data_IF_963226761087
#
_entry.id   IF_963226761087
#
_cell.length_a   1.000
_cell.length_b   1.000
_cell.length_c   1.000
_cell.angle_alpha   90.00
_cell.angle_beta   90.00
_cell.angle_gamma   90.00
#
_symmetry.space_group_name_H-M   'P 1'
#
loop_
_entity.id
_entity.type
_entity.pdbx_description
1 polymer ?
#
# COMPACT_ATOMS: atom_id res chain seq x y z
N UNK A 1 -18.50 -94.89 -42.07
CA UNK A 1 -19.15 -93.80 -41.86
C UNK A 1 -18.70 -93.32 -40.19
N UNK A 2 -18.23 -91.76 -40.22
CA UNK A 2 -18.29 -91.16 -38.98
C UNK A 2 -17.87 -91.53 -37.72
N UNK A 3 -16.66 -91.45 -37.86
CA UNK A 3 -15.57 -90.37 -37.32
C UNK A 3 -16.00 -89.57 -35.96
N UNK A 4 -15.81 -90.16 -34.32
CA UNK A 4 -14.50 -89.93 -33.54
C UNK A 4 -14.41 -88.44 -33.00
N UNK A 5 -14.24 -88.23 -31.71
CA UNK A 5 -13.54 -87.07 -30.66
C UNK A 5 -14.18 -86.04 -30.58
N UNK A 6 -14.07 -85.27 -29.35
CA UNK A 6 -13.34 -85.32 -27.82
C UNK A 6 -13.73 -83.78 -27.69
N UNK A 7 -13.90 -83.46 -26.38
CA UNK A 7 -12.98 -82.73 -25.34
C UNK A 7 -13.04 -81.61 -25.94
N UNK A 8 -13.41 -80.29 -25.33
CA UNK A 8 -12.54 -79.10 -25.10
C UNK A 8 -13.24 -77.64 -24.93
N UNK A 9 -13.32 -76.52 -24.37
CA UNK A 9 -12.73 -75.65 -24.29
C UNK A 9 -13.16 -73.89 -24.33
N UNK A 10 -12.57 -73.23 -23.40
CA UNK A 10 -12.74 -72.23 -23.01
C UNK A 10 -14.03 -71.10 -22.88
N UNK A 11 -14.19 -70.76 -21.56
CA UNK A 11 -14.63 -69.72 -20.98
C UNK A 11 -13.54 -67.94 -21.61
N UNK A 12 -13.94 -67.47 -22.43
CA UNK A 12 -13.66 -65.55 -22.78
C UNK A 12 -14.01 -64.93 -22.05
N UNK A 13 -13.34 -64.13 -21.38
CA UNK A 13 -13.38 -63.41 -20.08
C UNK A 13 -13.17 -61.76 -21.07
N UNK A 14 -13.92 -61.05 -21.49
CA UNK A 14 -13.80 -59.82 -22.16
C UNK A 14 -13.52 -58.54 -21.04
N UNK A 15 -12.32 -58.46 -21.46
CA UNK A 15 -11.64 -57.23 -20.69
C UNK A 15 -12.17 -56.07 -22.22
N UNK A 16 -13.01 -54.76 -20.66
CA UNK A 16 -12.86 -53.79 -21.80
C UNK A 16 -11.53 -53.05 -21.52
N UNK A 17 -10.71 -52.93 -22.63
CA UNK A 17 -9.81 -51.98 -22.57
C UNK A 17 -9.85 -50.37 -22.29
N UNK A 18 -10.14 -49.73 -21.48
CA UNK A 18 -9.83 -48.46 -21.55
C UNK A 18 -8.76 -47.57 -21.13
N UNK A 19 -8.28 -47.14 -22.83
CA UNK A 19 -7.33 -46.42 -23.35
C UNK A 19 -7.64 -45.40 -22.59
N UNK A 20 -6.99 -45.12 -21.42
CA UNK A 20 -7.03 -43.68 -20.39
C UNK A 20 -5.52 -42.90 -21.54
N UNK A 21 -5.73 -42.32 -22.70
CA UNK A 21 -4.87 -41.19 -22.85
C UNK A 21 -4.68 -40.20 -22.06
N UNK A 22 -3.26 -40.34 -21.20
CA UNK A 22 -2.99 -39.22 -19.98
C UNK A 22 -2.23 -38.64 -21.30
N UNK A 23 -2.92 -37.46 -21.25
CA UNK A 23 -2.27 -35.89 -21.95
C UNK A 23 -1.67 -35.11 -20.82
N UNK A 24 -0.33 -35.58 -20.62
CA UNK A 24 0.91 -34.98 -19.99
C UNK A 24 0.76 -33.72 -20.46
N UNK A 25 -0.21 -32.74 -20.07
CA UNK A 25 0.20 -31.32 -20.18
C UNK A 25 1.43 -30.94 -19.28
N UNK A 26 2.71 -30.81 -20.28
CA UNK A 26 3.40 -30.45 -19.39
C UNK A 26 3.74 -28.52 -20.01
N UNK A 27 2.84 -28.07 -19.41
CA UNK A 27 3.19 -26.02 -19.96
C UNK A 27 4.44 -26.15 -18.77
N UNK A 28 4.95 -24.48 -19.35
CA UNK A 28 6.20 -23.98 -19.57
C UNK A 28 6.78 -23.74 -18.85
N UNK A 29 7.49 -24.61 -17.91
CA UNK A 29 8.28 -23.98 -16.66
C UNK A 29 9.83 -23.42 -16.87
N UNK A 30 10.45 -24.13 -18.19
CA UNK A 30 11.53 -23.46 -19.10
C UNK A 30 11.40 -22.13 -19.31
N UNK A 31 10.42 -21.35 -20.43
CA UNK A 31 10.72 -20.53 -20.94
C UNK A 31 10.26 -19.29 -19.92
N UNK A 32 9.94 -19.48 -18.90
CA UNK A 32 9.51 -17.98 -17.83
C UNK A 32 10.78 -18.12 -17.65
N UNK A 33 11.92 -18.82 -17.09
CA UNK A 33 13.18 -19.11 -16.35
C UNK A 33 14.03 -18.25 -17.38
N UNK A 34 14.35 -18.93 -19.10
CA UNK A 34 14.78 -18.75 -19.74
C UNK A 34 14.88 -17.08 -20.10
N UNK A 35 13.57 -16.24 -19.94
CA UNK A 35 13.15 -15.17 -20.71
C UNK A 35 13.77 -14.26 -19.43
N UNK A 36 13.15 -14.76 -17.43
CA UNK A 36 14.24 -13.76 -16.89
C UNK A 36 15.41 -13.89 -16.98
N UNK A 37 16.58 -15.24 -17.16
CA UNK A 37 17.32 -15.45 -17.43
C UNK A 37 18.14 -14.26 -18.77
N UNK A 38 17.40 -13.83 -19.60
CA UNK A 38 18.08 -12.96 -20.86
C UNK A 38 17.66 -11.60 -20.12
N UNK A 39 16.58 -10.89 -19.86
CA UNK A 39 16.25 -9.80 -18.80
C UNK A 39 17.21 -9.06 -18.35
N UNK A 40 17.48 -10.49 -17.10
CA UNK A 40 18.82 -9.93 -16.27
C UNK A 40 20.22 -10.01 -16.71
N UNK A 41 20.48 -10.67 -17.85
CA UNK A 41 22.20 -10.49 -18.58
C UNK A 41 21.94 -9.13 -19.03
N UNK A 42 20.66 -8.61 -19.69
CA UNK A 42 20.83 -7.37 -20.32
C UNK A 42 20.76 -6.33 -19.38
N UNK A 43 20.05 -6.47 -18.03
CA UNK A 43 19.80 -4.95 -17.15
C UNK A 43 21.41 -5.43 -16.41
N UNK A 44 22.35 -6.42 -16.00
CA UNK A 44 23.43 -6.29 -15.55
C UNK A 44 24.62 -5.84 -16.53
N UNK A 45 24.63 -6.21 -18.03
CA UNK A 45 25.58 -5.75 -18.91
C UNK A 45 25.01 -3.79 -19.17
N UNK A 46 23.97 -3.76 -18.96
CA UNK A 46 23.91 -1.69 -19.11
C UNK A 46 24.25 -1.23 -17.80
N UNK A 47 24.05 -2.14 -16.92
CA UNK A 47 24.82 -1.22 -15.51
C UNK A 47 26.08 -1.08 -15.72
N UNK A 48 26.80 -2.49 -15.91
CA UNK A 48 28.57 -2.63 -15.98
C UNK A 48 28.65 -1.71 -17.29
N UNK A 49 28.18 -1.20 -18.43
CA UNK A 49 28.55 -0.39 -18.82
C UNK A 49 28.13 1.19 -18.63
N UNK A 50 27.50 1.60 -17.75
CA UNK A 50 27.11 2.80 -17.16
C UNK A 50 28.21 3.03 -16.06
N UNK A 51 28.49 2.23 -15.09
CA UNK A 51 29.27 2.09 -13.84
C UNK A 51 30.60 1.42 -13.71
N UNK A 52 31.17 1.49 -15.20
CA UNK A 52 32.83 1.14 -15.17
C UNK A 52 32.72 0.05 -14.36
N UNK A 53 34.23 -0.29 -14.18
CA UNK A 53 34.90 -1.53 -13.92
C UNK A 53 34.53 -1.47 -12.39
N UNK A 54 33.70 -1.69 -11.80
CA UNK A 54 33.79 -0.87 -9.78
C UNK A 54 33.40 -2.47 -9.66
N UNK A 55 34.25 -2.57 -8.53
CA UNK A 55 34.58 -3.74 -7.49
C UNK A 55 33.07 -4.24 -7.36
N UNK A 56 32.40 -3.79 -6.99
CA UNK A 56 30.70 -4.03 -6.31
C UNK A 56 29.90 -4.31 -7.29
N UNK A 57 29.46 -5.46 -7.44
CA UNK A 57 28.47 -6.34 -8.51
C UNK A 57 27.27 -5.75 -8.23
N UNK A 58 26.76 -5.51 -9.67
CA UNK A 58 25.19 -5.05 -9.34
C UNK A 58 24.41 -6.78 -9.28
N UNK A 59 23.19 -6.14 -8.62
CA UNK A 59 22.36 -7.29 -8.47
C UNK A 59 20.71 -7.11 -8.75
N UNK A 60 19.95 -7.90 -9.76
CA UNK A 60 18.77 -8.00 -10.07
C UNK A 60 17.84 -8.96 -9.17
N UNK A 61 17.01 -7.79 -8.47
CA UNK A 61 16.60 -8.79 -7.19
C UNK A 61 14.90 -9.34 -8.05
N UNK A 62 14.05 -8.16 -8.81
CA UNK A 62 12.98 -8.08 -9.11
C UNK A 62 12.09 -7.89 -10.64
N UNK A 63 11.90 -8.84 -11.57
CA UNK A 63 11.67 -8.94 -13.05
C UNK A 63 10.01 -8.77 -13.23
N UNK A 64 9.21 -8.03 -13.40
CA UNK A 64 7.86 -8.11 -13.98
C UNK A 64 7.99 -7.15 -15.16
N UNK A 65 7.05 -8.41 -16.07
CA UNK A 65 6.50 -8.27 -17.28
C UNK A 65 5.30 -7.78 -18.09
N UNK A 66 4.86 -6.93 -18.36
CA UNK A 66 3.71 -7.55 -19.05
C UNK A 66 3.79 -7.27 -20.61
N UNK A 67 3.06 -7.79 -21.49
CA UNK A 67 3.33 -7.97 -22.82
C UNK A 67 5.10 -7.91 -23.29
N UNK A 68 5.26 -6.89 -24.08
CA UNK A 68 6.54 -6.80 -24.41
C UNK A 68 7.48 -5.97 -23.63
N UNK A 69 6.90 -5.29 -22.46
CA UNK A 69 8.31 -5.11 -21.67
C UNK A 69 8.01 -5.28 -20.16
N UNK A 70 9.57 -5.13 -19.66
CA UNK A 70 9.65 -5.43 -18.20
C UNK A 70 10.40 -4.50 -18.07
N UNK A 71 10.14 -4.64 -16.43
CA UNK A 71 10.38 -3.23 -15.04
C UNK A 71 11.63 -4.76 -14.38
N UNK A 72 12.77 -4.28 -14.40
CA UNK A 72 13.65 -4.64 -13.14
C UNK A 72 14.37 -4.16 -12.44
N UNK A 73 14.37 -4.15 -10.95
CA UNK A 73 14.61 -3.53 -9.79
C UNK A 73 15.86 -4.07 -9.68
N UNK A 74 17.24 -3.46 -9.37
CA UNK A 74 18.32 -3.56 -9.08
C UNK A 74 18.98 -2.98 -8.18
N UNK A 75 20.12 -3.49 -7.30
CA UNK A 75 20.72 -2.92 -6.24
C UNK A 75 22.29 -2.86 -7.16
N UNK A 76 22.94 -1.64 -6.80
CA UNK A 76 24.62 -1.63 -7.13
C UNK A 76 25.17 -0.85 -5.69
N UNK A 77 25.55 -1.39 -4.84
CA UNK A 77 26.48 -0.75 -3.58
C UNK A 77 25.29 -0.62 -2.64
N UNK A 78 25.58 0.44 -2.25
CA UNK A 78 24.07 1.29 -1.82
C UNK A 78 23.05 1.95 -2.27
N UNK A 79 23.26 1.77 -3.40
CA UNK A 79 22.21 2.64 -5.07
C UNK A 79 21.23 1.36 -5.25
N UNK A 80 20.56 1.97 -5.07
CA UNK A 80 18.88 1.53 -6.08
C UNK A 80 18.56 1.75 -7.11
N UNK A 81 17.87 0.82 -8.05
CA UNK A 81 17.08 1.47 -9.43
C UNK A 81 16.07 0.94 -9.95
N UNK A 82 15.61 0.96 -11.03
CA UNK A 82 14.90 0.37 -12.20
C UNK A 82 15.52 0.51 -13.45
N UNK A 83 15.22 -0.34 -14.22
CA UNK A 83 15.69 -0.72 -15.57
C UNK A 83 14.20 -0.60 -16.38
N UNK A 84 13.70 0.22 -17.59
CA UNK A 84 12.74 -0.73 -18.10
C UNK A 84 13.01 -1.06 -19.62
N UNK A 85 12.75 -2.84 -20.03
CA UNK A 85 13.25 -2.92 -20.77
C UNK A 85 12.17 -3.27 -22.04
N UNK A 86 12.39 -3.13 -23.56
CA UNK A 86 11.18 -3.59 -24.70
C UNK A 86 11.70 -4.86 -25.22
N UNK A 87 11.17 -6.03 -25.44
CA UNK A 87 11.32 -6.96 -26.60
C UNK A 87 11.17 -7.03 -27.87
N UNK A 88 12.03 -6.52 -28.43
CA UNK A 88 11.88 -6.46 -30.15
C UNK A 88 11.98 -7.60 -30.59
N UNK A 89 11.46 -8.55 -31.97
CA UNK A 89 12.54 -9.63 -32.44
C UNK A 89 12.71 -10.49 -31.71
N UNK A 90 12.23 -11.20 -30.38
CA UNK A 90 13.03 -11.91 -29.12
C UNK A 90 14.21 -11.22 -28.90
N UNK A 91 14.33 -10.07 -28.69
CA UNK A 91 15.55 -9.13 -28.26
C UNK A 91 15.16 -7.99 -27.23
N UNK A 92 15.52 -8.52 -26.10
CA UNK A 92 15.46 -7.43 -24.87
C UNK A 92 16.36 -6.47 -25.38
N UNK A 93 15.84 -4.78 -24.79
CA UNK A 93 16.54 -3.68 -24.98
C UNK A 93 16.12 -3.38 -23.99
N UNK A 94 17.20 -1.83 -22.99
CA UNK A 94 17.27 -1.26 -22.39
C UNK A 94 16.42 0.19 -23.08
N UNK A 95 15.42 0.41 -22.67
CA UNK A 95 14.73 1.98 -22.68
C UNK A 95 14.98 2.85 -21.64
N UNK A 96 15.29 2.70 -20.46
CA UNK A 96 15.44 3.65 -19.44
C UNK A 96 16.13 3.18 -18.25
N UNK A 97 17.22 3.63 -17.94
CA UNK A 97 17.41 2.81 -16.10
C UNK A 97 17.93 4.08 -15.17
N UNK A 98 17.33 4.00 -14.64
CA UNK A 98 17.14 5.33 -13.08
C UNK A 98 17.82 4.99 -11.58
N UNK A 99 18.21 5.58 -11.01
CA UNK A 99 18.55 5.50 -9.72
C UNK A 99 17.16 6.24 -9.30
N UNK A 100 16.51 5.10 -8.17
CA UNK A 100 15.50 4.78 -8.06
C UNK A 100 14.33 4.50 -8.91
N UNK A 101 12.51 5.06 -8.41
CA UNK A 101 11.54 4.46 -9.29
C UNK A 101 11.13 5.35 -10.25
N UNK A 102 10.84 4.74 -11.19
CA UNK A 102 9.97 5.45 -12.43
C UNK A 102 8.96 5.37 -12.24
N UNK A 103 8.25 6.39 -12.66
CA UNK A 103 6.78 6.81 -12.73
C UNK A 103 6.00 6.43 -13.88
N UNK A 104 5.01 5.93 -13.77
CA UNK A 104 4.14 5.85 -15.45
C UNK A 104 4.18 6.87 -16.24
N UNK A 105 4.44 8.29 -15.64
CA UNK A 105 4.45 9.46 -16.41
C UNK A 105 5.94 9.75 -17.06
N UNK A 106 7.08 9.03 -16.16
CA UNK A 106 8.55 9.11 -16.88
C UNK A 106 7.91 7.86 -17.93
N UNK A 107 7.54 6.85 -18.12
CA UNK A 107 7.45 5.93 -18.83
C UNK A 107 7.04 6.02 -20.23
N UNK A 108 5.81 6.69 -20.04
CA UNK A 108 5.13 7.41 -21.18
C UNK A 108 6.36 8.59 -22.46
N UNK A 109 7.00 8.99 -21.39
CA UNK A 109 8.28 10.22 -22.12
C UNK A 109 8.89 9.27 -23.17
N UNK A 110 9.55 8.23 -22.84
CA UNK A 110 10.28 7.32 -23.19
C UNK A 110 9.05 6.21 -24.13
N UNK A 111 8.75 6.47 -24.61
CA UNK A 111 7.47 6.01 -25.95
C UNK A 111 6.55 4.70 -25.30
N UNK A 112 6.63 4.47 -23.92
CA UNK A 112 5.81 3.32 -23.14
C UNK A 112 4.47 4.02 -23.64
N UNK A 113 3.57 2.79 -24.15
CA UNK A 113 1.80 2.97 -23.99
C UNK A 113 1.51 3.26 -22.73
N UNK A 114 0.55 4.23 -22.76
CA UNK A 114 0.17 4.66 -21.19
C UNK A 114 -0.53 3.73 -20.30
N UNK A 115 -1.37 2.54 -20.76
CA UNK A 115 -1.88 1.46 -20.26
C UNK A 115 -1.00 0.62 -19.65
N UNK A 116 0.31 0.15 -20.47
CA UNK A 116 1.19 -0.74 -20.65
C UNK A 116 2.31 -0.04 -19.59
N UNK A 117 2.63 0.94 -19.02
CA UNK A 117 2.71 2.49 -18.02
C UNK A 117 2.59 2.29 -17.35
N UNK A 118 1.32 2.04 -16.77
CA UNK A 118 0.75 1.82 -15.97
C UNK A 118 0.52 0.36 -15.05
N UNK A 119 0.28 -0.52 -15.53
CA UNK A 119 0.43 -2.04 -16.03
C UNK A 119 1.49 -2.67 -15.29
N UNK A 120 3.02 -1.97 -15.94
CA UNK A 120 4.00 -2.71 -15.39
C UNK A 120 4.20 -2.51 -14.26
N UNK A 121 4.00 -1.31 -13.69
CA UNK A 121 4.73 -0.67 -12.65
C UNK A 121 3.44 -1.26 -11.41
N UNK A 122 2.07 -1.19 -11.79
CA UNK A 122 1.38 -1.53 -10.72
C UNK A 122 1.53 -2.93 -10.81
N UNK A 123 2.26 -3.49 -11.14
CA UNK A 123 2.52 -5.46 -11.13
C UNK A 123 3.49 -5.62 -10.42
N UNK A 124 4.75 -4.29 -11.08
CA UNK A 124 6.23 -4.24 -10.21
C UNK A 124 6.30 -3.78 -8.46
N UNK A 125 5.36 -3.30 -8.34
CA UNK A 125 5.08 -2.86 -7.18
C UNK A 125 4.31 -4.06 -6.04
N UNK A 126 3.37 -4.85 -6.68
CA UNK A 126 2.19 -5.21 -6.25
C UNK A 126 1.24 -4.93 -6.63
N UNK A 127 -0.20 -5.83 -7.18
CA UNK A 127 -1.42 -5.11 -6.29
C UNK A 127 -0.90 -4.02 -5.14
N UNK A 128 -1.16 -2.26 -5.35
CA UNK A 128 -1.10 -1.49 -4.22
C UNK A 128 -1.92 -2.20 -2.90
N UNK A 129 -0.89 -2.54 -1.63
CA UNK A 129 -1.15 -3.69 -0.73
C UNK A 129 -2.80 -2.87 -0.16
N UNK A 130 -3.95 -3.68 -0.42
CA UNK A 130 -4.89 -3.26 -0.19
C UNK A 130 -5.33 -1.99 1.20
N UNK A 131 -5.79 -0.83 0.51
CA UNK A 131 -5.54 -0.55 1.65
C UNK A 131 -6.30 -0.35 2.50
N UNK A 132 -5.62 -0.56 3.92
CA UNK A 132 -6.91 -0.80 5.03
C UNK A 132 -7.73 -0.12 5.14
N UNK A 133 -8.99 -0.95 5.40
CA UNK A 133 -10.70 -0.13 5.35
C UNK A 133 -10.74 1.24 6.03
N UNK A 134 -11.11 2.06 6.20
CA UNK A 134 -11.05 3.55 6.94
C UNK A 134 -12.02 2.91 8.35
N UNK A 135 -11.78 3.20 9.41
CA UNK A 135 -12.13 2.92 10.35
C UNK A 135 -13.87 3.38 10.35
N UNK A 136 -14.96 2.39 10.77
CA UNK A 136 -16.49 2.08 10.51
C UNK A 136 -17.18 3.13 10.79
N UNK A 137 -16.45 4.04 11.49
CA UNK A 137 -17.06 5.41 12.73
C UNK A 137 -17.10 6.17 11.13
N UNK A 138 -15.95 6.01 10.49
CA UNK A 138 -15.95 7.52 8.96
C UNK A 138 -16.05 6.73 7.98
N UNK A 139 -16.76 5.54 8.24
CA UNK A 139 -17.44 5.00 6.84
C UNK A 139 -18.25 5.70 6.02
N UNK A 140 -19.06 6.72 6.55
CA UNK A 140 -20.15 7.11 5.86
C UNK A 140 -19.53 8.61 5.27
N UNK A 141 -18.99 9.22 6.54
CA UNK A 141 -18.21 10.63 6.17
C UNK A 141 -17.09 10.43 5.19
N UNK A 142 -16.16 9.52 5.36
CA UNK A 142 -15.00 9.92 4.08
C UNK A 142 -15.84 10.19 2.29
N UNK A 143 -16.41 9.16 1.86
CA UNK A 143 -16.95 9.75 0.14
C UNK A 143 -17.41 11.68 0.54
N UNK A 144 -17.85 11.86 1.03
CA UNK A 144 -18.58 13.53 1.44
C UNK A 144 -16.68 14.61 1.44
N UNK A 145 -16.58 14.32 2.52
CA UNK A 145 -14.84 14.60 2.41
C UNK A 145 -14.56 14.72 0.89
N UNK A 146 -13.77 13.19 0.51
CA UNK A 146 -13.40 13.32 -1.08
C UNK A 146 -14.29 13.94 -1.87
N UNK A 147 -15.32 14.41 -1.84
CA UNK A 147 -15.93 15.00 -3.00
C UNK A 147 -15.78 16.67 -2.72
N UNK A 148 -15.53 16.92 -1.11
CA UNK A 148 -15.43 18.46 -1.27
C UNK A 148 -14.54 19.05 -0.84
N UNK A 149 -13.18 18.34 -0.44
CA UNK A 149 -12.04 18.52 -0.68
C UNK A 149 -10.99 18.03 -1.39
N UNK A 150 -9.85 18.73 -1.81
CA UNK A 150 -8.39 18.51 -2.33
C UNK A 150 -7.14 18.30 -1.58
N UNK A 151 -7.96 17.95 -0.21
CA UNK A 151 -6.66 17.79 0.89
C UNK A 151 -6.25 16.16 1.05
N UNK A 152 -5.26 15.86 0.97
CA UNK A 152 -5.00 14.27 1.34
C UNK A 152 -5.62 13.74 2.71
N UNK A 153 -6.64 12.69 2.39
CA UNK A 153 -7.54 12.75 3.82
C UNK A 153 -7.03 11.13 4.40
N UNK A 154 -6.30 11.62 5.59
CA UNK A 154 -5.54 10.32 6.08
C UNK A 154 -6.85 10.70 7.93
N UNK A 155 -7.80 9.08 7.22
CA UNK A 155 -8.21 9.10 8.20
C UNK A 155 -7.72 7.10 8.50
N UNK A 156 -7.55 7.05 10.18
CA UNK A 156 -7.28 5.92 11.02
C UNK A 156 -7.82 4.37 10.62
N UNK A 157 -7.57 3.61 10.46
CA UNK A 157 -8.14 2.13 10.00
C UNK A 157 -8.82 1.48 11.73
N UNK A 158 -8.06 2.08 12.30
CA UNK A 158 -8.36 1.49 14.11
C UNK A 158 -8.89 2.78 14.51
N UNK A 159 -9.61 2.25 15.60
CA UNK A 159 -9.92 3.37 16.67
C UNK A 159 -10.11 2.62 17.84
N UNK A 160 -9.66 2.70 18.63
CA UNK A 160 -10.34 2.16 20.37
C UNK A 160 -11.76 2.18 20.37
N UNK A 161 -12.07 0.84 21.03
CA UNK A 161 -13.45 0.56 21.56
C UNK A 161 -14.08 1.93 22.14
N UNK A 162 -15.51 2.40 21.38
CA UNK A 162 -16.19 3.21 22.55
C UNK A 162 -17.47 2.78 23.01
N UNK A 163 -17.92 2.49 24.72
CA UNK A 163 -18.44 2.45 25.32
C UNK A 163 -19.51 3.24 25.13
N UNK A 164 -19.96 3.93 24.38
CA UNK A 164 -21.23 4.63 23.53
C UNK A 164 -21.55 5.37 22.68
N UNK A 165 -22.99 5.29 21.89
CA UNK A 165 -22.34 5.45 20.64
C UNK A 165 -21.69 7.32 20.35
N UNK A 166 -21.33 7.17 19.11
CA UNK A 166 -20.67 7.86 18.69
C UNK A 166 -21.38 8.58 17.40
N UNK A 167 -21.90 10.07 17.51
CA UNK A 167 -22.24 10.85 16.57
C UNK A 167 -21.18 11.48 15.78
N UNK A 168 -20.91 11.41 14.43
CA UNK A 168 -19.81 12.24 13.27
C UNK A 168 -20.62 13.26 12.91
N UNK A 169 -19.88 14.12 12.78
CA UNK A 169 -20.52 15.49 11.95
C UNK A 169 -19.00 15.56 11.37
N UNK A 170 -18.94 15.99 10.14
CA UNK A 170 -17.87 16.60 8.94
C UNK A 170 -18.36 17.49 8.66
N UNK A 171 -17.21 18.18 7.89
CA UNK A 171 -17.28 19.66 7.70
C UNK A 171 -15.68 19.27 6.53
N UNK A 172 -16.02 19.76 5.58
CA UNK A 172 -14.98 20.03 4.05
C UNK A 172 -15.04 21.15 3.72
N UNK A 173 -13.94 21.67 3.50
CA UNK A 173 -13.72 22.84 2.50
C UNK A 173 -12.22 22.61 1.53
N UNK A 174 -12.32 23.30 -0.08
CA UNK A 174 -11.39 22.84 -0.87
C UNK A 174 -9.86 22.84 -0.21
N UNK A 175 -9.31 23.72 1.17
CA UNK A 175 -8.00 23.30 1.51
C UNK A 175 -8.11 22.86 3.07
N UNK A 176 -9.50 22.16 3.58
CA UNK A 176 -9.10 21.90 5.18
C UNK A 176 -10.34 20.90 5.12
N UNK A 177 -10.62 20.13 5.94
CA UNK A 177 -11.56 19.00 6.66
C UNK A 177 -11.68 19.00 8.06
N UNK A 178 -12.74 19.09 8.64
CA UNK A 178 -12.64 18.46 10.37
C UNK A 178 -13.87 17.72 10.41
N UNK A 179 -13.42 16.32 11.05
CA UNK A 179 -14.83 15.35 11.70
C UNK A 179 -14.95 15.67 13.27
N UNK A 180 -15.93 16.06 13.54
CA UNK A 180 -15.88 15.95 14.81
C UNK A 180 -16.95 14.88 15.67
N UNK A 181 -16.12 14.09 16.58
CA UNK A 181 -16.81 12.95 17.39
C UNK A 181 -17.61 13.70 18.52
N UNK A 182 -18.77 13.19 18.83
CA UNK A 182 -20.02 13.95 19.99
C UNK A 182 -20.47 12.16 20.28
N UNK A 183 -20.91 12.67 21.93
CA UNK A 183 -21.64 11.66 22.73
C UNK A 183 -23.00 12.05 22.75
N UNK A 184 -23.58 13.24 21.95
CA UNK A 184 -25.11 13.15 21.49
C UNK A 184 -25.46 13.93 19.91
N UNK A 185 -26.37 13.91 19.81
CA UNK A 185 -26.69 14.72 18.56
C UNK A 185 -26.98 15.95 18.69
N UNK A 186 -26.84 17.11 18.33
CA UNK A 186 -26.92 18.59 18.32
C UNK A 186 -26.01 18.73 19.53
N UNK A 187 -24.71 18.39 19.06
CA UNK A 187 -23.49 18.83 20.44
C UNK A 187 -22.85 20.07 19.99
N UNK A 188 -23.88 21.35 19.71
CA UNK A 188 -23.39 22.19 19.24
C UNK A 188 -21.97 23.11 19.69
N UNK A 189 -20.59 22.49 19.75
CA UNK A 189 -19.52 22.68 20.26
C UNK A 189 -19.39 22.62 21.28
N UNK A 190 -20.78 21.72 22.07
CA UNK A 190 -20.55 21.86 23.82
C UNK A 190 -19.15 21.38 24.25
N UNK A 191 -18.40 21.61 24.87
CA UNK A 191 -16.71 20.81 25.36
C UNK A 191 -17.30 19.61 26.27
N UNK A 192 -18.39 19.77 26.65
CA UNK A 192 -19.62 18.39 27.75
C UNK A 192 -19.41 17.32 26.59
N UNK A 193 -20.12 17.46 25.49
CA UNK A 193 -20.35 16.49 24.38
C UNK A 193 -19.48 15.75 23.32
N UNK A 194 -18.68 17.00 23.54
CA UNK A 194 -17.64 16.58 22.41
C UNK A 194 -16.25 15.74 22.90
N UNK A 195 -16.53 14.85 22.51
CA UNK A 195 -15.56 13.29 22.55
C UNK A 195 -14.16 13.67 21.59
N UNK A 196 -14.10 14.11 20.65
CA UNK A 196 -12.71 14.72 19.76
C UNK A 196 -12.87 15.17 18.66
N UNK A 197 -11.97 15.33 17.63
CA UNK A 197 -12.03 15.93 16.59
C UNK A 197 -10.92 14.76 15.57
N UNK A 198 -10.74 15.11 13.99
CA UNK A 198 -9.80 14.83 13.30
C UNK A 198 -9.79 15.77 12.19
N UNK A 199 -8.91 16.46 12.18
CA UNK A 199 -8.50 17.42 10.92
C UNK A 199 -7.68 17.66 10.30
N UNK A 200 -8.04 18.55 9.08
CA UNK A 200 -6.36 18.74 8.36
C UNK A 200 -6.63 20.22 7.74
N UNK A 201 -5.68 21.18 7.85
CA UNK A 201 -5.16 22.74 7.56
C UNK A 201 -4.61 22.51 7.05
N UNK A 202 -3.90 24.07 6.28
CA UNK A 202 -2.96 24.22 5.52
C UNK A 202 -1.77 24.45 7.38
N UNK A 203 -0.73 24.39 7.35
CA UNK A 203 0.51 24.70 7.92
C UNK A 203 0.40 26.48 8.30
N UNK A 204 0.18 26.88 9.48
CA UNK A 204 0.43 28.33 9.73
C UNK A 204 1.61 28.60 9.80
N UNK A 205 1.96 29.74 9.11
CA UNK A 205 3.36 29.91 9.27
C UNK A 205 4.07 30.24 10.47
N UNK A 206 3.14 30.43 11.62
CA UNK A 206 3.12 31.10 13.34
C UNK A 206 3.15 29.47 14.19
N UNK A 207 2.97 28.04 12.85
CA UNK A 207 2.84 26.52 13.75
C UNK A 207 3.89 26.51 14.78
N UNK A 208 4.00 26.51 15.81
CA UNK A 208 4.93 25.72 16.63
C UNK A 208 3.36 25.40 17.62
N UNK A 209 4.24 24.19 18.05
CA UNK A 209 3.57 23.28 19.14
C UNK A 209 3.48 23.94 20.25
N UNK A 210 2.27 24.61 21.08
CA UNK A 210 2.10 25.85 21.79
C UNK A 210 1.97 25.06 23.25
N UNK A 211 2.46 23.99 23.43
CA UNK A 211 2.15 23.11 24.85
C UNK A 211 3.73 23.09 25.51
N UNK A 212 4.11 23.17 27.03
CA UNK A 212 5.06 22.68 27.33
C UNK A 212 5.16 21.62 27.88
N UNK A 213 4.18 20.97 27.61
CA UNK A 213 3.60 19.58 27.85
C UNK A 213 4.09 18.81 26.63
N UNK A 214 4.00 19.28 25.31
CA UNK A 214 4.14 18.56 23.74
C UNK A 214 5.71 17.71 23.93
N UNK A 215 5.62 17.05 23.57
CA UNK A 215 6.18 15.77 23.18
C UNK A 215 6.55 15.30 22.04
N UNK A 216 7.89 15.43 21.54
CA UNK A 216 8.32 15.06 20.33
C UNK A 216 8.14 13.56 20.04
N UNK A 217 7.25 13.15 19.04
CA UNK A 217 7.39 11.39 18.98
C UNK A 217 7.37 11.34 17.31
N UNK A 218 8.03 10.12 17.01
CA UNK A 218 8.53 9.09 15.60
C UNK A 218 7.19 8.71 15.53
N UNK A 219 6.47 8.79 14.58
CA UNK A 219 5.64 8.04 13.52
C UNK A 219 5.79 7.46 12.56
N UNK A 220 4.71 6.22 12.18
CA UNK A 220 4.62 5.47 10.94
C UNK A 220 5.63 6.61 9.66
N UNK A 221 6.53 5.86 8.88
CA UNK A 221 7.57 6.31 7.98
C UNK A 221 8.35 7.75 8.26
N UNK A 222 8.63 7.28 9.99
CA UNK A 222 9.44 8.40 10.17
C UNK A 222 9.04 9.75 10.10
N UNK A 223 7.78 9.99 10.48
CA UNK A 223 7.22 11.54 10.49
C UNK A 223 7.51 11.70 11.47
N UNK A 224 8.05 13.03 11.99
CA UNK A 224 7.92 14.03 13.34
C UNK A 224 6.17 14.36 13.42
N UNK A 225 6.18 13.52 14.69
CA UNK A 225 4.83 13.98 15.66
C UNK A 225 4.71 15.04 16.57
N UNK A 226 3.68 15.48 17.43
CA UNK A 226 3.56 16.33 18.58
C UNK A 226 2.51 15.80 19.62
N UNK A 227 2.93 14.97 20.45
CA UNK A 227 1.90 14.46 21.33
C UNK A 227 1.74 15.43 22.47
N UNK A 228 0.42 15.79 22.45
CA UNK A 228 0.21 16.77 24.19
C UNK A 228 -0.52 15.72 25.11
N UNK A 229 -0.62 15.16 26.28
CA UNK A 229 -1.12 14.88 27.08
C UNK A 229 -2.95 15.42 27.66
N UNK A 230 -4.08 15.18 27.74
CA UNK A 230 -5.39 14.80 28.12
C UNK A 230 -4.90 15.72 29.47
N UNK A 231 -5.09 16.96 29.56
CA UNK A 231 -5.78 17.46 30.91
C UNK A 231 -6.80 18.30 31.58
N UNK A 232 -7.32 17.84 33.01
CA UNK A 232 -8.74 17.79 33.86
C UNK A 232 -8.09 18.57 35.03
N UNK A 233 -8.25 20.00 34.56
CA UNK A 233 -8.57 21.00 35.44
C UNK A 233 -9.91 21.13 35.97
N UNK A 234 -10.31 22.62 36.03
CA UNK A 234 -11.48 23.10 35.69
C UNK A 234 -12.16 22.52 34.63
N UNK A 235 -12.06 21.89 33.48
CA UNK A 235 -12.02 21.88 32.33
C UNK A 235 -11.31 20.83 31.83
N UNK A 236 -11.74 19.62 31.11
CA UNK A 236 -11.03 18.76 30.82
C UNK A 236 -10.52 19.24 29.09
N UNK A 237 -9.60 19.28 29.04
CA UNK A 237 -8.78 19.58 27.50
C UNK A 237 -8.26 17.69 26.95
N UNK A 238 -8.51 17.60 25.72
CA UNK A 238 -8.55 16.46 24.91
C UNK A 238 -7.31 16.19 24.96
N UNK A 239 -6.59 15.22 24.75
CA UNK A 239 -5.37 14.35 24.35
C UNK A 239 -5.24 14.82 22.60
N UNK A 240 -3.99 15.38 22.16
CA UNK A 240 -3.90 15.85 21.23
C UNK A 240 -2.48 15.18 20.62
N UNK A 241 -2.44 14.93 18.95
CA UNK A 241 -1.45 14.74 18.09
C UNK A 241 -1.69 14.98 17.05
N UNK A 242 -0.46 15.78 16.67
CA UNK A 242 -0.06 16.47 15.66
C UNK A 242 0.75 16.27 14.71
N UNK A 243 0.89 16.04 13.48
CA UNK A 243 2.05 16.26 11.99
C UNK A 243 1.61 16.86 11.24
N UNK A 244 2.66 17.21 10.35
CA UNK A 244 2.64 17.98 9.33
C UNK A 244 2.87 16.97 8.12
N UNK A 245 2.42 17.36 7.27
CA UNK A 245 2.40 16.19 5.89
C UNK A 245 2.11 17.31 4.73
N UNK A 246 3.14 17.10 3.97
CA UNK A 246 3.01 18.13 2.57
C UNK A 246 2.40 19.51 2.31
N UNK A 247 2.48 20.87 3.42
CA UNK A 247 2.34 21.70 3.94
C UNK A 247 0.98 21.66 4.45
N UNK A 248 0.53 20.66 5.24
CA UNK A 248 -0.87 20.56 6.13
C UNK A 248 -0.32 20.15 7.34
N UNK A 249 -1.42 20.65 8.59
CA UNK A 249 -1.08 20.29 9.51
C UNK A 249 -2.32 19.14 10.00
N UNK A 250 -1.83 18.00 9.99
CA UNK A 250 -3.50 16.93 10.71
C UNK A 250 -3.07 16.75 12.10
N UNK A 251 -4.48 16.91 12.69
CA UNK A 251 -4.84 17.11 14.19
C UNK A 251 -5.87 16.20 14.59
N UNK A 252 -5.91 15.15 15.71
CA UNK A 252 -5.92 13.89 16.04
C UNK A 252 -6.21 14.83 17.37
N UNK A 253 -7.44 14.87 18.23
CA UNK A 253 -7.99 15.11 19.79
C UNK A 253 -8.95 14.18 19.97
N UNK A 254 -8.69 13.87 21.25
CA UNK A 254 -9.62 12.84 22.00
C UNK A 254 -9.27 13.01 23.24
N UNK A 255 -10.79 12.41 24.13
CA UNK A 255 -10.90 12.88 25.60
C UNK A 255 -10.97 11.22 26.02
N UNK A 256 -10.46 10.75 26.99
CA UNK A 256 -10.90 9.84 28.11
C UNK A 256 -10.55 8.48 27.54
N UNK A 257 -8.85 8.33 26.68
CA UNK A 257 -8.27 7.01 26.04
C UNK A 257 -7.21 7.41 27.07
N UNK A 258 -6.54 6.40 27.04
CA UNK A 258 -5.55 5.33 28.13
C UNK A 258 -5.78 6.04 29.63
N UNK A 259 -5.42 5.12 30.56
CA UNK A 259 -5.36 5.40 31.95
C UNK A 259 -4.27 6.08 32.85
N UNK A 260 -3.19 6.74 31.47
CA UNK A 260 -2.08 7.82 32.39
C UNK A 260 -1.60 8.02 30.73
N UNK A 261 -0.93 9.13 30.99
CA UNK A 261 0.14 9.75 29.93
C UNK A 261 0.84 8.47 28.55
N UNK A 262 1.24 7.61 29.13
CA UNK A 262 2.08 6.83 28.60
C UNK A 262 0.98 5.67 27.04
N UNK A 263 0.25 4.96 27.72
CA UNK A 263 -0.85 4.92 27.43
C UNK A 263 -1.88 5.86 26.19
N UNK A 264 -2.10 7.06 26.97
CA UNK A 264 -2.50 7.73 26.12
C UNK A 264 -2.21 7.88 24.97
N UNK A 265 -0.65 8.28 24.98
CA UNK A 265 0.07 8.85 24.00
C UNK A 265 0.15 7.06 22.97
N UNK A 266 0.34 5.98 23.38
CA UNK A 266 0.56 4.95 23.07
C UNK A 266 -1.00 4.61 22.25
N UNK A 267 -2.17 5.02 22.65
CA UNK A 267 -3.25 5.13 21.34
C UNK A 267 -3.50 6.04 20.82
N UNK A 268 -2.59 7.53 20.90
CA UNK A 268 -2.95 8.06 20.22
C UNK A 268 -2.10 7.97 18.80
N UNK A 269 -0.55 7.70 18.86
CA UNK A 269 0.22 7.38 18.11
C UNK A 269 -0.61 5.92 17.30
N UNK A 270 -0.79 4.92 17.60
CA UNK A 270 -1.46 3.51 16.79
C UNK A 270 -2.45 4.09 16.09
N UNK A 271 -3.30 5.36 16.31
CA UNK A 271 -4.10 5.99 15.35
C UNK A 271 -3.79 6.18 13.95
N UNK A 272 -3.01 7.72 14.72
CA UNK A 272 -1.88 8.32 13.86
C UNK A 272 -1.41 7.28 12.56
N UNK A 273 -0.54 6.69 13.18
CA UNK A 273 0.19 5.20 12.46
C UNK A 273 -0.64 4.68 11.89
N UNK A 274 -1.61 4.54 11.81
CA UNK A 274 -3.00 3.54 11.64
C UNK A 274 -3.18 4.29 10.41
N UNK A 275 -3.68 5.40 10.30
CA UNK A 275 -4.17 6.74 9.01
C UNK A 275 -2.48 6.59 8.05
N UNK A 276 -1.64 7.05 8.83
CA UNK A 276 -0.38 7.20 7.91
C UNK A 276 -0.02 6.20 7.06
N UNK A 277 -0.15 4.85 7.81
CA UNK A 277 0.54 3.46 6.86
C UNK A 277 -0.59 3.31 6.05
N UNK A 278 -1.78 3.29 6.16
CA UNK A 278 -2.99 3.20 5.41
C UNK A 278 -2.43 4.36 4.12
N UNK A 279 -2.13 5.81 4.37
CA UNK A 279 -1.59 6.77 3.58
C UNK A 279 -3.08 7.54 3.03
N UNK A 280 -3.33 8.45 1.95
CA UNK A 280 -4.58 9.36 1.98
C UNK A 280 -5.52 8.24 1.18
N UNK A 281 -6.84 8.53 1.65
CA UNK A 281 -8.06 7.98 1.71
C UNK A 281 -8.89 8.55 0.60
#
# INVERSE_FOLDING_TARGET
MKARALLGYIASLTLWGSVLLLATVIAPISAVAEETSAIRKVVLLDLLERGGVSAIAAEVTTITWVDSYALANWFWGQSEGETVLINENEQWRVIVTSRGTLAPSTLVQYGIPRDMARTLVSRARGAPAEQPPVANLFAEQLPQLQQQTDVPIFLPSELPPFKQQIYVNSYAGRNAYSIALRLQQNCDGIPACTLGSFSAKPVDSAYSPVDWLTQEILLAKGIQGYFTPSRCNSFCLPSTLEWVWKGMTYRIELKGIGRNVTEEEAVMSAIANSAIEAGAR
#
